data_IF_538450902132
#
_entry.id   IF_538450902132
#
_cell.length_a   1.000
_cell.length_b   1.000
_cell.length_c   1.000
_cell.angle_alpha   90.00
_cell.angle_beta   90.00
_cell.angle_gamma   90.00
#
_symmetry.space_group_name_H-M   'P 1'
#
loop_
_entity.id
_entity.type
_entity.pdbx_description
1 polymer ?
#
# COMPACT_ATOMS: atom_id res chain seq x y z
N UNK A 1 6.05 -52.49 18.68
CA UNK A 1 6.29 -50.65 19.04
C UNK A 1 5.75 -50.02 17.73
N UNK A 2 4.69 -49.37 17.62
CA UNK A 2 4.65 -48.75 16.27
C UNK A 2 4.75 -47.04 16.04
N UNK A 3 4.86 -46.74 15.41
CA UNK A 3 5.41 -45.32 14.95
C UNK A 3 3.70 -44.80 14.55
N UNK A 4 3.32 -43.67 15.26
CA UNK A 4 2.34 -42.64 15.25
C UNK A 4 2.90 -41.06 15.11
N UNK A 5 2.83 -41.21 13.41
CA UNK A 5 3.00 -39.74 12.97
C UNK A 5 1.61 -39.73 11.93
N UNK A 6 1.37 -38.40 12.21
CA UNK A 6 0.50 -37.59 11.33
C UNK A 6 -1.01 -37.85 10.57
N UNK A 7 -1.99 -37.54 10.96
CA UNK A 7 -3.12 -37.33 10.51
C UNK A 7 -3.93 -36.28 10.84
N UNK A 8 -3.22 -34.89 9.66
CA UNK A 8 -3.80 -33.87 8.99
C UNK A 8 -5.27 -34.18 8.44
N UNK A 9 -6.47 -33.70 8.54
CA UNK A 9 -7.27 -34.01 7.32
C UNK A 9 -7.22 -32.76 6.26
N UNK A 10 -6.72 -33.53 5.41
CA UNK A 10 -6.44 -32.91 3.89
C UNK A 10 -7.87 -32.57 3.56
N UNK A 11 -8.31 -31.27 3.81
CA UNK A 11 -9.58 -30.72 2.53
C UNK A 11 -9.45 -30.59 1.19
N UNK A 12 -9.63 -31.93 0.39
CA UNK A 12 -9.79 -31.91 -1.55
C UNK A 12 -10.98 -31.04 -1.39
N UNK A 13 -10.96 -30.07 -1.66
CA UNK A 13 -11.63 -28.97 -2.70
C UNK A 13 -12.04 -29.26 -3.38
N UNK A 14 -13.61 -30.17 -3.68
CA UNK A 14 -14.87 -30.48 -4.67
C UNK A 14 -15.28 -29.21 -5.46
N UNK A 15 -14.76 -28.56 -6.90
CA UNK A 15 -15.73 -27.44 -7.49
C UNK A 15 -16.75 -28.34 -7.71
N UNK A 16 -18.39 -27.64 -7.70
CA UNK A 16 -19.89 -27.86 -7.47
C UNK A 16 -19.80 -28.11 -9.31
N UNK A 17 -20.57 -29.32 -10.03
CA UNK A 17 -20.58 -29.56 -10.85
C UNK A 17 -21.89 -28.57 -11.76
N UNK A 18 -21.71 -28.06 -12.64
CA UNK A 18 -22.49 -27.02 -13.58
C UNK A 18 -22.85 -27.99 -14.67
N UNK A 19 -23.86 -28.27 -14.47
CA UNK A 19 -24.77 -28.90 -15.64
C UNK A 19 -24.72 -28.73 -16.98
N UNK A 20 -23.74 -28.15 -17.68
CA UNK A 20 -24.44 -27.87 -18.94
C UNK A 20 -24.91 -28.80 -20.14
N UNK A 21 -26.64 -28.34 -20.21
CA UNK A 21 -27.27 -29.34 -21.05
C UNK A 21 -26.52 -29.48 -22.49
N UNK A 22 -26.29 -30.48 -22.79
CA UNK A 22 -25.91 -30.84 -24.18
C UNK A 22 -27.03 -31.17 -25.09
N UNK A 23 -27.63 -30.66 -25.65
CA UNK A 23 -28.80 -30.37 -26.50
C UNK A 23 -28.92 -29.30 -28.03
N UNK A 24 -27.60 -28.24 -28.48
CA UNK A 24 -27.41 -27.98 -29.11
C UNK A 24 -25.87 -27.88 -29.83
N UNK A 25 -26.09 -29.24 -30.50
CA UNK A 25 -24.66 -29.62 -30.91
C UNK A 25 -24.76 -30.09 -32.92
N UNK A 26 -26.43 -29.68 -33.04
CA UNK A 26 -26.76 -30.32 -34.49
C UNK A 26 -27.33 -29.59 -35.46
N UNK A 27 -26.59 -28.14 -35.37
CA UNK A 27 -26.85 -27.76 -36.42
C UNK A 27 -25.85 -26.33 -37.16
N UNK A 28 -24.88 -26.62 -37.01
CA UNK A 28 -23.75 -26.46 -37.98
C UNK A 28 -22.88 -27.25 -39.01
N UNK A 29 -24.09 -27.27 -40.13
CA UNK A 29 -23.32 -27.71 -41.10
C UNK A 29 -24.03 -26.59 -42.28
N UNK A 30 -23.29 -25.73 -42.40
CA UNK A 30 -23.31 -25.01 -43.63
C UNK A 30 -21.80 -23.72 -44.00
N UNK A 31 -21.09 -24.43 -44.63
CA UNK A 31 -19.96 -23.36 -44.77
C UNK A 31 -20.04 -22.35 -45.52
N UNK A 32 -19.99 -21.22 -44.55
CA UNK A 32 -19.66 -19.61 -45.44
C UNK A 32 -17.92 -19.89 -44.93
N UNK A 33 -17.73 -19.63 -46.03
CA UNK A 33 -16.26 -18.68 -45.96
C UNK A 33 -15.72 -16.91 -45.72
N UNK A 34 -15.58 -16.65 -44.61
CA UNK A 34 -15.66 -15.61 -44.35
C UNK A 34 -14.14 -14.88 -44.43
N UNK A 35 -14.61 -14.05 -46.01
CA UNK A 35 -13.09 -13.51 -45.87
C UNK A 35 -12.75 -12.07 -45.39
N UNK A 36 -11.62 -12.53 -44.29
CA UNK A 36 -10.96 -11.54 -43.52
C UNK A 36 -10.43 -10.35 -44.43
N UNK A 37 -11.18 -9.29 -44.22
CA UNK A 37 -10.35 -7.84 -44.81
C UNK A 37 -9.48 -7.68 -43.81
N UNK A 38 -8.57 -7.50 -44.00
CA UNK A 38 -6.98 -6.84 -42.99
C UNK A 38 -7.65 -5.56 -42.39
N UNK A 39 -8.57 -5.27 -40.62
CA UNK A 39 -8.61 -3.88 -40.55
C UNK A 39 -7.28 -2.71 -40.51
N UNK A 40 -7.47 -1.80 -41.09
CA UNK A 40 -6.16 -0.73 -41.26
C UNK A 40 -6.64 -0.56 -39.45
N UNK A 41 -5.32 0.27 -39.14
CA UNK A 41 -5.52 0.58 -37.57
C UNK A 41 -5.47 1.77 -37.87
N UNK A 42 -6.94 2.15 -37.04
CA UNK A 42 -7.37 3.22 -36.88
C UNK A 42 -6.75 3.49 -35.39
N UNK A 43 -6.54 5.03 -35.65
CA UNK A 43 -5.42 5.51 -34.43
C UNK A 43 -6.05 5.60 -32.98
N UNK A 44 -5.28 5.03 -31.88
CA UNK A 44 -5.89 4.72 -30.75
C UNK A 44 -6.76 6.37 -29.88
N UNK A 45 -8.01 5.59 -29.71
CA UNK A 45 -8.42 7.26 -29.18
C UNK A 45 -7.49 8.06 -27.53
N UNK A 46 -7.11 9.29 -27.85
CA UNK A 46 -6.58 9.30 -26.90
C UNK A 46 -6.70 9.32 -25.61
N UNK A 47 -5.32 8.75 -24.87
CA UNK A 47 -5.73 7.84 -23.73
C UNK A 47 -6.20 9.11 -22.76
N UNK A 48 -7.35 9.00 -21.85
CA UNK A 48 -7.65 9.90 -20.93
C UNK A 48 -6.59 10.08 -19.89
N UNK A 49 -5.87 10.76 -19.23
CA UNK A 49 -5.06 10.96 -18.15
C UNK A 49 -5.50 10.30 -17.23
N UNK A 50 -4.68 8.84 -16.90
CA UNK A 50 -4.69 8.11 -15.65
C UNK A 50 -3.94 9.43 -14.74
N UNK A 51 -4.75 10.07 -13.62
CA UNK A 51 -4.57 10.91 -12.65
C UNK A 51 -3.38 9.73 -12.05
N UNK A 52 -2.18 9.52 -12.35
CA UNK A 52 -0.53 9.06 -11.59
C UNK A 52 -1.16 10.26 -9.81
N UNK A 53 -1.17 9.50 -9.15
CA UNK A 53 -0.88 10.09 -7.84
C UNK A 53 0.46 10.71 -8.22
N UNK A 54 0.60 12.22 -7.84
CA UNK A 54 1.76 12.75 -8.45
C UNK A 54 2.29 12.90 -7.09
N UNK A 55 3.59 11.68 -6.75
CA UNK A 55 3.92 11.86 -5.45
C UNK A 55 5.23 12.46 -6.12
N UNK A 56 5.35 13.48 -5.11
CA UNK A 56 6.77 14.30 -5.87
C UNK A 56 7.85 14.06 -4.55
N UNK A 57 8.84 13.96 -4.98
CA UNK A 57 10.05 13.10 -3.93
C UNK A 57 10.90 14.47 -4.46
N UNK A 58 10.79 15.52 -3.34
CA UNK A 58 11.90 16.37 -2.83
C UNK A 58 13.71 15.40 -2.16
N UNK A 59 14.15 15.26 -3.05
CA UNK A 59 15.60 14.16 -2.38
C UNK A 59 16.88 15.78 -2.05
N UNK A 60 16.39 16.22 -1.00
CA UNK A 60 17.91 16.96 -0.27
C UNK A 60 18.81 16.78 0.32
N UNK A 61 20.20 16.52 -0.55
CA UNK A 61 21.21 16.29 0.09
C UNK A 61 22.13 17.09 1.53
N UNK A 62 21.53 16.39 2.60
CA UNK A 62 21.95 17.26 4.07
C UNK A 62 23.22 17.19 4.28
N UNK A 63 24.29 17.91 4.00
CA UNK A 63 25.41 17.95 3.78
C UNK A 63 25.54 18.83 5.31
N UNK A 64 25.65 18.43 6.70
CA UNK A 64 26.25 18.95 7.69
C UNK A 64 26.73 18.09 9.04
N UNK A 65 27.18 18.29 9.89
CA UNK A 65 27.66 17.42 11.10
C UNK A 65 26.62 16.90 11.85
N UNK A 66 25.65 16.76 11.25
CA UNK A 66 23.95 15.75 11.68
C UNK A 66 24.03 14.46 10.79
N UNK A 67 25.54 14.50 10.02
CA UNK A 67 25.17 13.28 8.86
C UNK A 67 25.63 11.99 9.72
N UNK A 68 25.78 11.97 11.26
CA UNK A 68 25.99 10.84 11.94
C UNK A 68 24.05 10.68 12.91
N UNK A 69 23.83 11.25 12.40
CA UNK A 69 22.16 11.34 13.40
C UNK A 69 21.19 10.93 12.12
N UNK A 70 21.37 11.17 10.67
CA UNK A 70 20.68 10.87 9.65
C UNK A 70 20.77 9.52 9.17
N UNK A 71 21.34 8.61 9.72
CA UNK A 71 21.51 7.34 9.38
C UNK A 71 20.55 6.45 9.97
N UNK A 72 19.44 6.89 11.03
CA UNK A 72 18.29 6.79 11.52
C UNK A 72 17.38 7.32 10.86
N UNK A 73 17.28 8.36 10.43
CA UNK A 73 16.28 8.91 10.03
C UNK A 73 15.83 8.97 8.41
N UNK A 74 15.09 8.12 8.16
CA UNK A 74 14.81 7.60 6.52
C UNK A 74 13.63 8.19 5.75
N UNK A 75 12.81 8.54 6.66
CA UNK A 75 11.40 9.00 6.20
C UNK A 75 10.85 10.05 7.20
N UNK A 76 10.25 11.34 6.83
CA UNK A 76 9.77 12.19 7.49
C UNK A 76 8.23 12.35 7.10
N UNK A 77 7.67 11.74 7.83
CA UNK A 77 5.61 12.77 6.88
C UNK A 77 5.90 13.58 7.76
N UNK A 78 5.67 14.58 7.51
CA UNK A 78 4.71 16.11 7.78
C UNK A 78 3.14 16.16 7.37
N UNK A 79 2.59 16.48 8.31
CA UNK A 79 1.36 16.85 8.59
C UNK A 79 0.85 18.18 9.69
N UNK A 80 0.16 19.07 9.14
CA UNK A 80 0.07 20.51 9.61
C UNK A 80 0.78 21.00 10.72
N UNK A 81 0.47 20.31 12.22
CA UNK A 81 1.12 20.19 13.44
C UNK A 81 2.58 19.36 13.85
N UNK A 82 2.65 18.44 12.96
CA UNK A 82 3.72 17.37 13.39
C UNK A 82 4.26 16.76 12.46
N UNK A 83 5.45 16.20 12.61
CA UNK A 83 6.31 15.64 11.79
C UNK A 83 6.99 14.36 12.37
N UNK A 84 6.63 13.24 11.73
CA UNK A 84 6.97 11.83 12.28
C UNK A 84 8.03 11.56 11.60
N UNK A 85 9.34 11.05 11.93
CA UNK A 85 10.33 10.65 11.60
C UNK A 85 10.35 9.46 11.99
N UNK A 86 10.65 8.26 10.86
CA UNK A 86 10.84 6.70 10.41
C UNK A 86 11.99 6.72 10.18
N UNK A 87 12.35 5.00 10.80
CA UNK A 87 13.40 4.57 10.09
C UNK A 87 13.26 3.95 8.96
N UNK A 88 14.47 2.78 9.06
CA UNK A 88 14.13 2.12 7.47
C UNK A 88 13.89 0.68 7.15
N UNK A 89 13.00 0.76 8.82
CA UNK A 89 11.86 -0.25 9.35
C UNK A 89 10.63 0.08 9.58
N UNK A 90 10.21 0.79 9.07
CA UNK A 90 9.05 1.98 8.87
C UNK A 90 8.89 2.21 10.21
N UNK A 91 9.64 2.18 11.09
CA UNK A 91 9.04 2.36 13.26
C UNK A 91 9.20 4.48 12.73
N UNK A 92 8.29 4.54 13.65
CA UNK A 92 8.33 5.88 13.89
C UNK A 92 9.30 6.22 15.33
N UNK A 93 9.98 6.86 14.94
CA UNK A 93 11.35 6.76 15.98
C UNK A 93 10.96 8.57 17.20
N UNK A 94 10.77 9.36 16.02
CA UNK A 94 10.43 10.58 16.81
C UNK A 94 8.82 10.96 16.26
N UNK A 95 8.76 12.44 16.77
CA UNK A 95 7.50 12.97 16.82
C UNK A 95 7.90 14.04 17.08
N UNK A 96 7.77 15.08 16.20
CA UNK A 96 8.26 17.07 16.61
C UNK A 96 6.94 17.79 15.98
N UNK A 97 7.02 18.62 17.10
CA UNK A 97 5.86 19.58 17.00
C UNK A 97 6.32 20.60 16.50
N UNK A 98 5.50 21.21 15.25
CA UNK A 98 5.67 22.10 14.51
C UNK A 98 5.64 23.76 15.10
N UNK A 99 5.00 23.87 16.09
CA UNK A 99 4.46 24.62 16.60
C UNK A 99 5.48 25.11 17.56
N UNK A 100 6.28 24.35 18.17
CA UNK A 100 7.43 24.63 19.77
C UNK A 100 8.67 24.36 18.89
N UNK A 101 9.11 23.47 17.99
CA UNK A 101 10.12 22.64 17.41
C UNK A 101 10.66 21.23 18.30
N UNK A 102 9.77 21.50 19.28
CA UNK A 102 10.16 20.19 20.34
C UNK A 102 9.75 18.60 20.10
N UNK A 103 10.84 18.12 20.45
CA UNK A 103 10.01 16.08 20.03
C UNK A 103 9.73 15.75 21.41
N UNK A 104 8.26 15.05 21.05
CA UNK A 104 7.66 14.55 21.93
C UNK A 104 7.97 13.11 21.77
N UNK A 105 8.94 12.87 23.19
CA UNK A 105 9.24 11.25 23.41
C UNK A 105 7.99 10.61 24.02
N UNK A 106 7.08 11.44 24.17
CA UNK A 106 6.42 10.07 24.90
C UNK A 106 4.68 10.11 23.82
N UNK A 107 5.17 10.36 22.43
CA UNK A 107 3.74 9.98 21.91
C UNK A 107 3.24 8.93 21.50
N UNK A 108 2.15 8.69 21.12
CA UNK A 108 1.09 7.17 21.37
C UNK A 108 2.16 6.79 20.05
N UNK A 109 2.61 7.41 18.94
CA UNK A 109 3.09 6.64 17.88
C UNK A 109 4.64 6.00 17.77
N UNK A 110 5.68 6.77 18.80
CA UNK A 110 6.52 6.37 18.89
C UNK A 110 6.72 4.65 19.35
N UNK A 111 7.37 4.20 18.72
CA UNK A 111 8.09 2.83 18.25
C UNK A 111 6.82 2.13 17.49
N UNK A 112 5.55 2.55 16.88
CA UNK A 112 5.04 2.28 16.24
C UNK A 112 5.16 2.19 14.55
N UNK A 113 4.60 0.97 13.80
CA UNK A 113 5.25 0.89 12.26
C UNK A 113 4.01 1.66 11.63
N UNK A 114 4.48 2.80 10.73
CA UNK A 114 3.84 2.80 9.34
C UNK A 114 3.55 1.72 8.35
N UNK A 115 1.86 2.10 8.08
CA UNK A 115 1.45 0.77 7.46
C UNK A 115 0.92 1.71 6.02
N UNK A 116 1.39 2.58 5.53
CA UNK A 116 0.72 3.40 4.75
C UNK A 116 0.14 4.76 5.02
N UNK A 117 -1.06 4.83 3.84
CA UNK A 117 -2.03 6.26 3.95
C UNK A 117 -3.11 5.61 3.79
N UNK A 118 -4.07 5.88 3.96
CA UNK A 118 -5.78 5.88 3.95
C UNK A 118 -5.90 6.96 3.29
N UNK A 119 -7.00 7.16 2.34
CA UNK A 119 -7.93 8.13 1.86
C UNK A 119 -9.39 7.61 2.76
N UNK A 120 -10.32 8.22 2.89
CA UNK A 120 -11.50 7.76 3.28
C UNK A 120 -12.46 7.90 2.94
N UNK A 121 -12.20 9.09 1.50
CA UNK A 121 -13.28 9.16 0.16
C UNK A 121 -13.19 8.70 -0.29
N UNK A 122 -12.13 8.03 -1.11
CA UNK A 122 -12.14 6.94 -2.00
C UNK A 122 -11.73 5.53 -1.81
N UNK A 123 -11.94 5.18 -0.38
CA UNK A 123 -11.31 3.44 -0.46
C UNK A 123 -9.90 2.88 -0.63
N UNK A 124 -9.26 4.22 -0.80
CA UNK A 124 -7.42 3.52 -1.51
C UNK A 124 -6.81 3.51 -0.05
N UNK A 125 -6.11 2.82 -0.11
CA UNK A 125 -4.89 2.39 0.54
C UNK A 125 -3.96 2.81 -0.25
N UNK A 126 -2.72 3.59 0.25
CA UNK A 126 -1.48 3.66 -0.52
C UNK A 126 -0.31 3.04 0.35
N UNK A 127 0.52 2.57 -0.23
CA UNK A 127 1.69 1.69 0.03
C UNK A 127 3.13 1.93 -0.45
N UNK A 128 3.49 1.72 0.04
CA UNK A 128 4.55 1.97 1.97
C UNK A 128 4.39 3.27 2.35
N UNK A 129 3.87 4.55 2.04
CA UNK A 129 3.93 5.48 2.36
C UNK A 129 2.91 6.16 2.02
N UNK A 130 1.98 7.16 2.87
CA UNK A 130 0.86 7.66 2.70
C UNK A 130 0.99 8.44 1.70
N UNK A 131 0.17 8.76 0.84
CA UNK A 131 0.14 10.48 -0.27
C UNK A 131 -0.09 11.41 0.51
N UNK A 132 -0.37 12.66 0.09
CA UNK A 132 -0.18 13.53 0.39
C UNK A 132 -1.73 13.86 0.45
N UNK A 133 -2.40 14.72 1.39
CA UNK A 133 -4.02 14.29 1.31
C UNK A 133 -4.52 13.07 2.12
N UNK A 134 -3.68 12.63 2.29
CA UNK A 134 -3.77 11.20 2.85
C UNK A 134 -3.84 11.04 4.65
N UNK A 135 -4.37 10.35 5.26
CA UNK A 135 -4.20 10.09 6.90
C UNK A 135 -3.01 8.81 6.51
N UNK A 136 -1.78 9.02 7.80
CA UNK A 136 -0.92 8.27 7.83
C UNK A 136 -1.01 7.25 8.84
N UNK A 137 -1.59 5.83 8.65
CA UNK A 137 -1.91 4.24 9.68
C UNK A 137 -0.10 4.46 10.26
N UNK A 138 -0.74 3.96 11.75
CA UNK A 138 0.27 3.20 12.25
C UNK A 138 -0.25 2.26 12.81
N UNK A 139 0.47 1.13 13.14
CA UNK A 139 0.24 0.49 13.71
C UNK A 139 0.98 -0.62 14.96
N UNK A 140 0.56 -0.41 16.13
CA UNK A 140 1.61 -0.65 17.57
C UNK A 140 1.18 -2.24 18.04
N UNK A 141 1.78 -3.29 18.39
CA UNK A 141 1.78 -4.22 18.96
C UNK A 141 1.34 -3.71 20.57
N UNK A 142 0.02 -4.25 21.04
CA UNK A 142 -0.34 -4.62 22.10
C UNK A 142 0.26 -5.98 23.05
N UNK A 143 0.45 -5.85 24.36
CA UNK A 143 0.55 -6.61 24.74
C UNK A 143 -0.49 -8.60 24.96
N UNK A 144 -1.59 -8.16 23.97
CA UNK A 144 -2.48 -8.97 24.20
C UNK A 144 -2.54 -9.96 22.74
N UNK A 145 -1.37 -10.03 22.00
CA UNK A 145 -1.17 -10.33 20.87
C UNK A 145 -2.28 -9.44 19.69
N UNK A 146 -2.39 -8.38 20.02
CA UNK A 146 -3.69 -7.56 19.41
C UNK A 146 -2.84 -6.65 18.58
N UNK A 147 -3.29 -5.77 17.25
CA UNK A 147 -2.19 -4.79 16.53
C UNK A 147 -3.69 -3.33 16.87
N UNK A 148 -2.65 -2.53 17.72
CA UNK A 148 -3.91 -1.25 17.56
C UNK A 148 -3.48 -0.10 16.10
N UNK A 149 -4.39 0.28 15.61
CA UNK A 149 -4.06 0.75 14.81
C UNK A 149 -4.58 2.35 14.75
N UNK A 150 -3.46 3.35 14.70
CA UNK A 150 -4.16 4.69 15.09
C UNK A 150 -3.70 5.49 13.78
N UNK A 151 -4.54 6.70 13.58
CA UNK A 151 -4.20 7.56 12.48
C UNK A 151 -3.30 8.96 12.71
N UNK A 152 -2.70 9.65 11.51
CA UNK A 152 -2.67 10.98 11.80
C UNK A 152 -3.60 11.59 11.16
N UNK A 153 -3.33 13.11 11.34
CA UNK A 153 -3.94 14.22 10.19
C UNK A 153 -3.51 13.85 9.01
N UNK A 154 -4.13 14.61 8.08
CA UNK A 154 -3.94 14.79 6.65
C UNK A 154 -2.39 15.26 6.65
N UNK A 155 -1.49 14.56 5.64
CA UNK A 155 -0.55 14.46 5.12
C UNK A 155 -0.17 15.56 4.65
N UNK A 156 0.68 16.27 4.43
CA UNK A 156 0.92 17.19 3.43
C UNK A 156 2.03 16.98 2.88
N UNK A 157 3.31 16.26 3.12
CA UNK A 157 4.29 15.96 2.45
C UNK A 157 5.03 14.65 2.69
N UNK A 158 5.68 13.61 1.96
CA UNK A 158 6.61 12.74 2.59
C UNK A 158 7.66 13.12 2.18
N UNK A 159 9.11 12.89 2.73
CA UNK A 159 10.71 13.29 2.37
C UNK A 159 11.64 12.12 2.96
N UNK A 160 12.57 11.39 1.90
CA UNK A 160 13.14 10.70 1.57
C UNK A 160 14.46 11.27 1.81
N UNK A 161 15.34 10.87 3.09
CA UNK A 161 16.86 11.02 3.47
C UNK A 161 17.40 9.43 2.85
N UNK A 162 18.19 9.46 2.08
CA UNK A 162 19.33 8.69 1.59
C UNK A 162 20.60 8.56 1.83
#
# INVERSE_FOLDING_TARGET
MSNQWDDEPTVVWSPPEWVVEEDEVAKLGAATRIQFAEPEPSPPPPAAPMERPDVEFDIRAVNGPTALASIRRVYEIWTKNRVYILDSSMRCIEVIDLATGVANKEHPFIGARCAGGRNHDKSELSFPLPAPGSEAVFQKAESSNRVKLSVTSKVVRVMFHA
#
